data_IF_438369073271
#
_entry.id   IF_438369073271
#
_cell.length_a   1.000
_cell.length_b   1.000
_cell.length_c   1.000
_cell.angle_alpha   90.00
_cell.angle_beta   90.00
_cell.angle_gamma   90.00
#
_symmetry.space_group_name_H-M   'P 1'
#
loop_
_entity.id
_entity.type
_entity.pdbx_description
1 polymer ?
#
# COMPACT_ATOMS: atom_id res chain seq x y z
N UNK A 1 36.23 21.75 45.65
CA UNK A 1 35.63 20.17 44.58
C UNK A 1 34.50 20.66 44.00
N UNK A 2 34.14 21.17 42.66
CA UNK A 2 33.02 21.16 42.06
C UNK A 2 32.49 20.22 41.15
N UNK A 3 31.59 20.20 41.68
CA UNK A 3 31.03 18.90 40.45
C UNK A 3 30.33 19.04 39.54
N UNK A 4 30.49 18.56 38.41
CA UNK A 4 29.90 19.17 37.21
C UNK A 4 28.77 18.57 36.95
N UNK A 5 27.59 19.06 36.66
CA UNK A 5 26.33 18.26 36.84
C UNK A 5 26.64 17.15 35.17
N UNK A 6 26.14 16.18 35.73
CA UNK A 6 25.91 14.97 34.57
C UNK A 6 24.92 15.82 33.39
N UNK A 7 25.20 16.45 32.06
CA UNK A 7 24.16 16.49 31.34
C UNK A 7 23.86 15.35 30.68
N UNK A 8 22.80 14.67 30.87
CA UNK A 8 22.14 13.26 30.82
C UNK A 8 21.34 14.04 28.83
N UNK A 9 22.03 13.88 28.19
CA UNK A 9 21.14 14.47 27.04
C UNK A 9 20.27 13.19 26.70
N UNK A 10 19.10 13.62 26.30
CA UNK A 10 18.38 12.70 25.59
C UNK A 10 18.55 11.93 24.55
N UNK A 11 18.63 10.88 24.38
CA UNK A 11 19.66 10.50 22.70
C UNK A 11 18.22 11.02 21.42
N UNK A 12 18.94 11.16 20.74
CA UNK A 12 17.95 11.86 19.69
C UNK A 12 16.87 10.79 19.21
N UNK A 13 15.86 10.97 19.58
CA UNK A 13 14.72 9.80 19.28
C UNK A 13 14.51 9.86 18.03
N UNK A 14 14.97 7.82 17.48
CA UNK A 14 15.27 7.61 16.20
C UNK A 14 13.74 8.07 15.55
N UNK A 15 13.93 8.89 14.11
CA UNK A 15 12.58 9.01 13.74
C UNK A 15 11.66 8.19 13.44
N UNK A 16 10.78 7.72 14.47
CA UNK A 16 9.39 6.49 13.72
C UNK A 16 8.85 6.99 12.03
N UNK A 17 8.70 5.35 11.99
CA UNK A 17 8.23 5.78 10.40
C UNK A 17 6.50 5.82 10.69
N UNK A 18 5.90 6.46 10.36
CA UNK A 18 4.51 6.66 10.45
C UNK A 18 4.06 5.98 9.40
N UNK A 19 3.17 5.11 9.54
CA UNK A 19 1.87 4.40 8.87
C UNK A 19 1.59 5.22 7.19
N UNK A 20 0.48 6.08 7.92
CA UNK A 20 0.09 7.24 6.79
C UNK A 20 0.88 7.51 5.79
N UNK A 21 2.18 7.46 5.50
CA UNK A 21 3.47 7.57 4.82
C UNK A 21 3.38 6.57 3.29
N UNK A 22 3.70 5.64 3.89
CA UNK A 22 3.20 3.88 2.90
C UNK A 22 2.15 3.22 2.77
N UNK A 23 1.16 3.80 4.03
CA UNK A 23 -0.15 2.59 3.41
C UNK A 23 -1.15 3.44 3.42
N UNK A 24 -2.03 3.33 2.56
CA UNK A 24 -3.33 4.35 2.50
C UNK A 24 -4.22 4.30 4.04
N UNK A 25 -4.44 5.40 4.55
CA UNK A 25 -4.76 5.76 5.82
C UNK A 25 -5.98 5.39 6.26
N UNK A 26 -6.86 4.83 5.56
CA UNK A 26 -8.33 4.22 5.97
C UNK A 26 -8.71 3.06 5.59
N UNK A 27 -7.37 1.99 5.03
CA UNK A 27 -7.66 0.35 5.37
C UNK A 27 -7.38 -0.02 6.70
N UNK A 28 -7.90 -1.30 6.85
CA UNK A 28 -7.98 -1.96 8.19
C UNK A 28 -6.38 -3.02 8.54
N UNK A 29 -5.49 -3.05 7.45
CA UNK A 29 -4.06 -2.99 7.35
C UNK A 29 -3.72 -1.97 8.15
N UNK A 30 -3.80 -0.93 7.68
CA UNK A 30 -3.44 0.68 8.24
C UNK A 30 -3.74 0.50 9.64
N UNK A 31 -4.47 0.64 10.29
CA UNK A 31 -5.30 0.72 11.46
C UNK A 31 -4.59 -0.38 12.80
N UNK A 32 -4.44 -1.27 12.12
CA UNK A 32 -3.47 -2.59 12.48
C UNK A 32 -2.25 -2.25 13.11
N UNK A 33 -1.48 -1.93 12.04
CA UNK A 33 -0.57 -1.34 11.97
C UNK A 33 -0.36 -0.37 12.99
N UNK A 34 -1.21 0.71 12.88
CA UNK A 34 -1.07 2.24 13.93
C UNK A 34 -1.04 1.81 15.12
N UNK A 35 -2.01 0.49 15.68
CA UNK A 35 -2.09 -0.16 16.94
C UNK A 35 -0.76 -0.71 17.31
N UNK A 36 -0.03 -0.88 16.60
CA UNK A 36 1.11 -1.56 16.84
C UNK A 36 2.19 -0.53 16.62
N UNK A 37 2.02 0.61 16.38
CA UNK A 37 3.19 1.67 16.34
C UNK A 37 3.79 1.91 18.17
N UNK A 38 4.86 2.80 17.56
CA UNK A 38 5.78 3.06 16.60
C UNK A 38 6.90 1.99 16.44
N UNK A 39 7.10 1.99 15.05
CA UNK A 39 7.97 1.14 14.18
C UNK A 39 9.31 1.65 14.48
N UNK A 40 10.79 1.31 14.73
CA UNK A 40 11.89 1.51 15.05
C UNK A 40 12.21 1.70 13.30
N UNK A 41 11.69 1.14 12.43
CA UNK A 41 12.52 1.40 11.09
C UNK A 41 11.85 0.99 10.22
N UNK A 42 11.23 1.38 9.24
CA UNK A 42 10.34 0.82 7.73
C UNK A 42 10.32 -0.22 7.30
N UNK A 43 11.33 -1.10 7.56
CA UNK A 43 11.40 -2.46 7.19
C UNK A 43 10.93 -2.94 8.01
N UNK A 44 11.03 -2.87 9.05
CA UNK A 44 10.09 -3.45 10.37
C UNK A 44 8.78 -3.21 10.15
N UNK A 45 8.34 -2.14 9.87
CA UNK A 45 6.85 -1.73 9.48
C UNK A 45 5.87 -2.47 8.72
N UNK A 46 6.66 -2.94 7.38
CA UNK A 46 6.60 -3.22 5.88
C UNK A 46 7.00 -4.86 6.22
N UNK A 47 7.52 -5.33 7.15
CA UNK A 47 7.53 -7.05 7.41
C UNK A 47 6.31 -6.95 8.18
N UNK A 48 6.05 -6.48 9.37
CA UNK A 48 4.98 -6.69 10.24
C UNK A 48 3.54 -6.80 9.29
N UNK A 49 3.57 -5.42 8.41
CA UNK A 49 2.14 -5.28 7.85
C UNK A 49 2.14 -6.86 6.51
N UNK A 50 3.07 -7.66 5.90
CA UNK A 50 2.90 -8.90 5.45
C UNK A 50 2.64 -9.90 6.52
N UNK A 51 2.98 -10.09 7.75
CA UNK A 51 2.10 -11.21 8.82
C UNK A 51 1.15 -10.91 9.27
N UNK A 52 0.71 -9.96 9.05
CA UNK A 52 -0.86 -9.09 9.16
C UNK A 52 -1.63 -9.55 8.46
N UNK A 53 -1.17 -9.70 7.53
CA UNK A 53 -2.28 -10.23 6.08
C UNK A 53 -3.13 -11.33 6.38
N UNK A 54 -2.51 -12.45 6.77
CA UNK A 54 -2.80 -13.38 7.36
C UNK A 54 -3.49 -13.68 8.61
N UNK A 55 -3.65 -12.86 9.14
CA UNK A 55 -4.27 -11.97 10.15
C UNK A 55 -5.72 -11.75 10.42
N UNK A 56 -5.59 -10.72 8.88
CA UNK A 56 -6.89 -10.25 8.41
C UNK A 56 -8.13 -11.28 8.61
N UNK A 57 -9.16 -11.02 9.15
CA UNK A 57 -10.32 -11.67 8.57
C UNK A 57 -10.59 -11.03 6.92
N UNK A 58 -11.58 -11.79 6.14
CA UNK A 58 -11.79 -11.60 4.56
C UNK A 58 -12.60 -10.22 4.73
N UNK A 59 -13.55 -9.89 5.54
CA UNK A 59 -13.99 -8.51 5.21
C UNK A 59 -12.99 -7.52 5.21
N UNK A 60 -11.89 -7.74 6.28
CA UNK A 60 -11.08 -7.15 6.08
C UNK A 60 -9.71 -6.75 5.39
N UNK A 61 -9.77 -8.05 4.89
CA UNK A 61 -8.66 -7.95 3.36
C UNK A 61 -9.54 -7.35 2.53
N UNK A 62 -11.03 -7.78 2.10
CA UNK A 62 -12.00 -6.53 1.26
C UNK A 62 -11.74 -5.34 1.64
N UNK A 63 -12.04 -4.68 2.35
CA UNK A 63 -11.61 -3.78 3.11
C UNK A 63 -10.42 -2.95 2.78
N UNK A 64 -9.33 -3.69 2.83
CA UNK A 64 -8.18 -3.36 2.88
C UNK A 64 -7.70 -2.58 1.08
N UNK A 65 -8.19 -3.76 0.43
CA UNK A 65 -8.01 -3.49 -0.96
C UNK A 65 -8.85 -2.62 -1.96
N UNK A 66 -10.44 -2.51 -0.94
CA UNK A 66 -11.26 -1.01 -1.13
C UNK A 66 -11.02 0.20 -0.85
N UNK A 67 -10.06 0.29 0.05
CA UNK A 67 -9.49 1.68 0.25
C UNK A 67 -8.50 2.40 -0.64
N UNK A 68 -7.93 1.14 -1.42
CA UNK A 68 -7.18 1.59 -2.65
C UNK A 68 -7.60 2.06 -3.79
N UNK A 69 -6.98 3.43 -4.22
CA UNK A 69 -7.69 4.01 -5.42
C UNK A 69 -8.07 3.18 -6.57
N UNK A 70 -8.32 3.04 -7.62
CA UNK A 70 -8.61 2.38 -8.62
C UNK A 70 -7.38 2.36 -9.92
N UNK A 71 -6.64 1.74 -10.14
CA UNK A 71 -5.95 2.03 -11.52
C UNK A 71 -6.85 2.57 -13.11
N UNK A 72 -6.29 3.35 -13.30
CA UNK A 72 -7.04 4.77 -14.15
C UNK A 72 -8.17 5.91 -13.84
N UNK A 73 -8.03 5.49 -12.04
CA UNK A 73 -8.98 6.46 -11.26
C UNK A 73 -8.60 8.11 -11.66
N UNK A 74 -9.73 8.87 -11.79
CA UNK A 74 -9.44 10.70 -11.71
C UNK A 74 -8.23 11.26 -10.94
N UNK A 75 -7.33 12.02 -11.43
CA UNK A 75 -6.34 11.98 -11.21
C UNK A 75 -6.16 13.01 -9.99
N UNK A 76 -7.06 14.09 -10.12
CA UNK A 76 -7.95 15.02 -8.64
C UNK A 76 -8.36 14.33 -7.86
N UNK A 77 -8.54 12.67 -8.40
CA UNK A 77 -9.20 12.43 -6.43
C UNK A 77 -7.63 11.58 -6.00
N UNK A 78 -6.58 11.39 -6.39
CA UNK A 78 -5.77 10.51 -6.18
C UNK A 78 -4.95 11.43 -5.03
N UNK A 79 -4.58 10.87 -4.12
CA UNK A 79 -3.77 11.51 -3.37
C UNK A 79 -1.72 11.61 -4.23
N UNK A 80 -0.91 12.59 -3.78
CA UNK A 80 0.13 12.56 -4.55
C UNK A 80 1.37 11.09 -4.66
N UNK A 81 1.27 10.56 -4.12
CA UNK A 81 1.85 8.99 -4.02
C UNK A 81 0.94 8.06 -5.33
N UNK A 82 -0.15 7.95 -4.78
CA UNK A 82 -1.29 7.26 -5.89
C UNK A 82 -0.79 7.94 -7.57
N UNK A 83 -0.70 9.08 -7.27
CA UNK A 83 -0.61 9.77 -8.97
C UNK A 83 -0.15 9.22 -9.27
N UNK A 84 1.55 9.55 -8.50
CA UNK A 84 2.89 9.68 -9.32
C UNK A 84 3.10 7.67 -9.53
N UNK A 85 2.18 7.29 -8.70
CA UNK A 85 2.55 5.62 -9.41
C UNK A 85 1.92 5.15 -10.16
N UNK A 86 0.90 5.48 -10.87
CA UNK A 86 -0.15 5.38 -12.36
C UNK A 86 0.01 5.90 -13.35
N UNK A 87 0.52 7.79 -13.21
CA UNK A 87 0.47 8.81 -14.31
C UNK A 87 -0.64 8.90 -14.59
N UNK A 88 -1.05 10.00 -15.20
CA UNK A 88 -2.17 11.31 -15.90
C UNK A 88 -2.42 10.21 -17.53
N UNK A 89 -1.77 9.80 -17.58
CA UNK A 89 -2.07 9.13 -19.12
C UNK A 89 -3.56 8.43 -18.92
N UNK A 90 -4.46 8.64 -19.83
CA UNK A 90 -5.71 7.92 -19.60
C UNK A 90 -5.87 6.82 -20.65
N UNK A 91 -6.52 6.01 -20.09
CA UNK A 91 -6.94 4.33 -20.45
C UNK A 91 -7.79 3.76 -20.61
N UNK A 92 -8.80 4.16 -21.65
CA UNK A 92 -10.46 4.04 -21.57
C UNK A 92 -10.66 2.14 -20.89
N UNK A 93 -9.85 1.65 -21.56
CA UNK A 93 -10.42 0.30 -21.30
C UNK A 93 -10.35 -0.15 -19.52
N UNK A 94 -9.79 0.17 -19.02
CA UNK A 94 -9.48 0.15 -17.64
C UNK A 94 -10.72 0.58 -16.46
N UNK A 95 -11.87 1.10 -17.02
CA UNK A 95 -13.04 1.75 -16.39
C UNK A 95 -14.03 0.22 -16.45
N UNK A 96 -13.99 -0.19 -17.81
CA UNK A 96 -14.71 -1.52 -18.11
C UNK A 96 -13.92 -3.04 -17.06
N UNK A 97 -12.99 -2.97 -17.54
CA UNK A 97 -12.04 -3.86 -16.90
C UNK A 97 -12.29 -4.19 -15.26
N UNK A 98 -12.11 -2.78 -14.64
CA UNK A 98 -12.32 -2.40 -13.29
C UNK A 98 -13.62 -2.94 -12.52
N UNK A 99 -14.30 -2.60 -13.37
CA UNK A 99 -16.57 -3.08 -13.25
C UNK A 99 -15.97 -4.77 -13.06
N UNK A 100 -15.71 -4.95 -14.48
CA UNK A 100 -15.71 -6.22 -14.56
C UNK A 100 -14.69 -7.43 -13.84
N UNK A 101 -13.95 -6.84 -13.23
CA UNK A 101 -13.16 -7.45 -11.77
C UNK A 101 -13.63 -7.29 -10.78
N UNK A 102 -14.21 -5.95 -10.07
CA UNK A 102 -14.78 -5.86 -9.12
C UNK A 102 -16.22 -6.78 -9.14
N UNK A 103 -16.83 -7.14 -10.18
CA UNK A 103 -18.24 -7.90 -10.37
C UNK A 103 -17.63 -9.26 -9.83
N UNK A 104 -16.47 -9.92 -10.91
CA UNK A 104 -16.43 -11.42 -10.58
C UNK A 104 -15.77 -11.52 -9.25
N UNK A 105 -15.02 -10.55 -8.17
CA UNK A 105 -13.92 -11.35 -7.52
C UNK A 105 -14.42 -10.18 -5.99
N UNK A 106 -15.49 -9.52 -6.28
CA UNK A 106 -16.19 -8.47 -4.94
C UNK A 106 -14.88 -7.34 -3.93
N UNK A 107 -14.11 -7.00 -5.07
CA UNK A 107 -13.09 -6.53 -4.49
C UNK A 107 -12.22 -5.55 -5.49
N UNK A 108 -11.67 -4.50 -4.93
CA UNK A 108 -11.23 -3.47 -6.40
C UNK A 108 -9.75 -4.26 -7.17
N UNK A 109 -9.70 -4.18 -8.07
CA UNK A 109 -7.90 -4.45 -8.71
C UNK A 109 -7.31 -3.80 -8.04
N UNK A 110 -6.21 -4.37 -7.22
CA UNK A 110 -4.75 -3.50 -7.09
C UNK A 110 -3.40 -4.48 -7.75
N UNK A 111 -2.48 -3.55 -7.96
CA UNK A 111 -1.45 -4.07 -8.66
C UNK A 111 0.00 -3.09 -8.68
N UNK A 112 0.98 -3.72 -8.51
CA UNK A 112 2.09 -2.88 -8.14
C UNK A 112 3.07 -2.45 -8.99
N UNK A 113 2.55 -1.51 -9.95
CA UNK A 113 2.61 -0.63 -11.15
C UNK A 113 4.65 -0.90 -11.28
N UNK A 114 5.01 -0.54 -10.51
CA UNK A 114 6.53 -0.57 -10.37
C UNK A 114 7.04 0.01 -11.94
N UNK A 115 6.44 0.91 -11.84
CA UNK A 115 7.06 1.70 -13.41
C UNK A 115 6.18 1.71 -14.65
N UNK A 116 5.39 0.21 -14.50
CA UNK A 116 5.05 -0.03 -16.09
C UNK A 116 4.35 0.97 -15.99
N UNK A 117 3.93 0.91 -17.73
CA UNK A 117 2.81 2.21 -18.04
C UNK A 117 1.39 1.60 -18.11
N UNK A 118 0.17 1.69 -18.08
CA UNK A 118 -1.00 1.37 -17.38
C UNK A 118 -1.05 0.63 -19.08
N UNK A 119 -0.86 0.74 -19.96
CA UNK A 119 -1.11 -0.04 -21.08
C UNK A 119 -0.99 -1.41 -20.58
N UNK A 120 0.35 -1.86 -20.30
CA UNK A 120 0.78 -2.84 -19.67
C UNK A 120 0.05 -4.01 -18.55
N UNK A 121 -0.54 -2.75 -17.70
CA UNK A 121 -1.10 -3.18 -16.41
C UNK A 121 -2.89 -3.44 -16.95
N UNK A 122 -2.78 -3.57 -18.41
CA UNK A 122 -4.42 -3.88 -18.80
C UNK A 122 -4.34 -5.39 -19.34
N UNK A 123 -2.97 -5.38 -19.79
CA UNK A 123 -3.01 -7.16 -20.17
C UNK A 123 -2.66 -7.92 -18.67
N UNK A 124 -1.92 -7.57 -17.96
CA UNK A 124 -2.28 -8.45 -16.19
C UNK A 124 -3.57 -8.17 -15.88
N UNK A 125 -4.25 -7.14 -15.85
CA UNK A 125 -5.88 -7.64 -15.35
C UNK A 125 -6.59 -8.13 -16.31
N UNK A 126 -6.59 -8.37 -17.54
CA UNK A 126 -7.28 -9.30 -18.37
C UNK A 126 -6.32 -11.08 -18.14
N UNK A 127 -5.32 -10.98 -17.75
CA UNK A 127 -4.93 -12.28 -17.48
C UNK A 127 -5.35 -12.67 -15.74
N UNK A 128 -5.66 -11.73 -15.11
CA UNK A 128 -5.93 -12.10 -13.27
C UNK A 128 -7.09 -12.55 -13.83
N UNK A 129 -8.41 -11.77 -14.74
CA UNK A 129 -9.69 -12.31 -14.82
C UNK A 129 -9.77 -13.94 -15.02
N UNK A 130 -8.84 -14.88 -15.60
CA UNK A 130 -8.70 -16.05 -15.61
C UNK A 130 -8.61 -16.73 -13.67
N UNK A 131 -7.85 -16.39 -12.93
CA UNK A 131 -7.91 -16.32 -11.75
C UNK A 131 -8.96 -16.94 -10.49
N UNK A 132 -8.48 -17.33 -9.75
CA UNK A 132 -9.95 -17.89 -8.82
C UNK A 132 -9.48 -16.92 -7.44
N UNK A 133 -11.00 -16.62 -7.46
CA UNK A 133 -11.42 -15.38 -6.21
C UNK A 133 -10.18 -15.36 -5.05
N UNK A 134 -10.08 -16.93 -4.59
CA UNK A 134 -8.44 -16.65 -3.33
C UNK A 134 -7.69 -16.34 -3.45
N UNK A 135 -6.77 -16.81 -4.84
CA UNK A 135 -5.52 -16.34 -5.20
C UNK A 135 -5.76 -14.84 -5.38
N UNK A 136 -6.68 -14.30 -5.99
CA UNK A 136 -6.63 -12.66 -6.64
C UNK A 136 -6.48 -12.01 -5.13
N UNK A 137 -7.31 -12.36 -4.15
CA UNK A 137 -7.53 -11.78 -2.72
C UNK A 137 -6.19 -11.59 -2.09
N UNK A 138 -5.24 -12.85 -2.40
CA UNK A 138 -4.10 -12.82 -1.81
C UNK A 138 -2.98 -11.95 -2.88
N UNK A 139 -3.09 -11.88 -3.66
CA UNK A 139 -2.25 -11.42 -4.72
C UNK A 139 -2.79 -10.08 -4.80
N UNK A 140 -3.73 -9.47 -4.03
CA UNK A 140 -4.26 -8.10 -4.23
C UNK A 140 -3.21 -7.38 -2.88
N UNK A 141 -3.80 -8.28 -1.99
CA UNK A 141 -3.03 -7.73 -0.52
C UNK A 141 -1.88 -7.41 -0.89
N UNK A 142 -0.93 -8.45 -1.28
CA UNK A 142 0.56 -8.75 -1.31
C UNK A 142 1.02 -7.60 -1.93
N UNK A 143 0.29 -7.10 -3.33
CA UNK A 143 0.29 -5.58 -4.38
C UNK A 143 0.50 -4.27 -2.91
N UNK A 144 -0.32 -4.60 -2.12
CA UNK A 144 -0.62 -3.43 -1.61
C UNK A 144 0.66 -3.38 -0.23
N UNK A 145 1.15 -4.17 0.04
CA UNK A 145 2.09 -4.10 1.20
C UNK A 145 3.84 -4.16 0.23
N UNK A 146 3.35 -4.27 -1.40
CA UNK A 146 4.80 -4.13 -2.33
C UNK A 146 4.43 -2.82 -2.30
N UNK A 147 3.50 -1.87 -2.72
CA UNK A 147 3.63 -0.60 -2.78
C UNK A 147 4.27 -0.15 -1.68
N UNK A 148 3.51 -0.08 -0.30
CA UNK A 148 3.80 0.64 0.95
C UNK A 148 6.21 0.33 0.65
N UNK A 149 6.46 -0.58 0.32
CA UNK A 149 7.67 -1.05 0.16
C UNK A 149 8.41 -0.12 -1.24
N UNK A 150 7.96 -0.43 -1.74
CA UNK A 150 8.55 0.60 -2.84
C UNK A 150 8.45 2.24 -2.50
N UNK A 151 7.19 2.64 -1.72
CA UNK A 151 7.33 3.98 -1.16
C UNK A 151 8.59 4.60 -0.22
N UNK A 152 8.55 2.95 0.52
CA UNK A 152 9.93 3.15 1.25
C UNK A 152 11.01 3.76 0.87
N UNK A 153 11.43 2.79 0.08
CA UNK A 153 12.56 2.67 -1.14
C UNK A 153 12.94 4.43 -1.29
N UNK A 154 11.92 4.59 -2.10
CA UNK A 154 11.94 6.18 -2.72
C UNK A 154 12.06 7.35 -1.54
N UNK A 155 11.60 6.85 -0.05
CA UNK A 155 11.51 7.83 0.91
C UNK A 155 13.04 7.76 1.08
N UNK A 156 13.95 6.95 1.46
CA UNK A 156 15.17 6.99 1.55
C UNK A 156 15.74 8.25 1.29
N UNK A 157 16.90 9.25 1.88
CA UNK A 157 17.86 9.87 1.03
C UNK A 157 19.45 8.34 0.16
N UNK A 158 19.27 9.12 -0.26
CA UNK A 158 20.61 8.23 -1.25
C UNK A 158 21.55 8.37 -0.76
#
# INVERSE_FOLDING_TARGET
MTTCPCWSHPSPARPTVEVDALFEAASPLAQRLAAEAPFKTGTQLVNRAYKLLDALSEPEKIATLNAHPRIGEDPRRLSAASRSEQGDEPVPELEWLNATYEEKFGFRFVVFVNGRPKRDLVKILKQRLNNGREQELATGLKAVVDIARARLEKARPA
#
